data_IF_685319675056
#
_entry.id   IF_685319675056
#
_cell.length_a   1.000
_cell.length_b   1.000
_cell.length_c   1.000
_cell.angle_alpha   90.00
_cell.angle_beta   90.00
_cell.angle_gamma   90.00
#
_symmetry.space_group_name_H-M   'P 1'
#
loop_
_entity.id
_entity.type
_entity.pdbx_description
1 polymer ?
#
# COMPACT_ATOMS: atom_id res chain seq x y z
N UNK A 1 21.44 -33.61 -29.75
CA UNK A 1 20.35 -33.25 -29.52
C UNK A 1 19.31 -32.14 -30.18
N UNK A 2 17.89 -32.15 -30.38
CA UNK A 2 17.26 -31.42 -30.92
C UNK A 2 16.55 -30.54 -29.59
N UNK A 3 16.83 -29.12 -29.89
CA UNK A 3 16.35 -28.19 -28.28
C UNK A 3 15.30 -27.88 -29.03
N UNK A 4 14.25 -27.84 -30.09
CA UNK A 4 13.37 -27.22 -30.60
C UNK A 4 12.31 -28.68 -30.40
N UNK A 5 12.88 -29.90 -30.34
CA UNK A 5 11.54 -30.94 -30.10
C UNK A 5 11.42 -30.82 -28.32
N UNK A 6 11.78 -30.09 -27.94
CA UNK A 6 11.76 -30.01 -26.59
C UNK A 6 10.13 -29.44 -26.19
N UNK A 7 9.49 -30.17 -25.42
CA UNK A 7 7.96 -29.42 -24.79
C UNK A 7 7.98 -27.89 -24.01
N UNK A 8 9.48 -27.81 -23.59
CA UNK A 8 8.87 -26.28 -22.96
C UNK A 8 9.93 -25.63 -24.46
N UNK A 9 10.15 -25.94 -25.31
CA UNK A 9 10.77 -25.08 -27.05
C UNK A 9 8.92 -25.15 -27.91
N UNK A 10 8.23 -25.48 -27.58
CA UNK A 10 6.58 -25.25 -28.19
C UNK A 10 6.10 -24.11 -27.95
N UNK A 11 5.57 -23.02 -28.42
CA UNK A 11 4.78 -22.15 -28.47
C UNK A 11 3.69 -22.02 -28.19
N UNK A 12 3.02 -22.88 -27.90
CA UNK A 12 1.82 -23.39 -27.53
C UNK A 12 1.97 -23.90 -25.85
N UNK A 13 2.74 -24.23 -25.32
CA UNK A 13 3.30 -25.13 -24.12
C UNK A 13 4.29 -23.43 -23.82
N UNK A 14 4.79 -22.80 -23.80
CA UNK A 14 5.31 -21.52 -23.09
C UNK A 14 4.37 -20.42 -22.98
N UNK A 15 3.08 -20.73 -23.76
CA UNK A 15 1.62 -19.55 -24.07
C UNK A 15 0.93 -19.80 -22.63
N UNK A 16 0.69 -21.12 -22.64
CA UNK A 16 0.55 -21.88 -21.43
C UNK A 16 0.96 -21.54 -20.12
N UNK A 17 2.61 -21.70 -20.01
CA UNK A 17 2.95 -21.53 -19.04
C UNK A 17 3.05 -20.44 -18.33
N UNK A 18 3.21 -19.49 -19.11
CA UNK A 18 3.02 -18.00 -18.64
C UNK A 18 2.10 -17.73 -18.51
N UNK A 19 0.67 -18.10 -19.26
CA UNK A 19 -0.79 -17.81 -18.13
C UNK A 19 -0.62 -18.47 -16.93
N UNK A 20 -0.72 -19.52 -16.75
CA UNK A 20 -0.78 -20.50 -15.35
C UNK A 20 0.14 -19.36 -14.60
N UNK A 21 1.52 -18.94 -14.64
CA UNK A 21 2.42 -18.81 -13.68
C UNK A 21 2.15 -17.04 -13.50
N UNK A 22 1.41 -16.01 -14.57
CA UNK A 22 0.62 -14.76 -14.15
C UNK A 22 -0.32 -15.63 -13.04
N UNK A 23 -1.33 -15.73 -13.60
CA UNK A 23 -2.43 -16.91 -12.64
C UNK A 23 -1.90 -17.10 -11.62
N UNK A 24 -1.02 -18.05 -10.82
CA UNK A 24 -0.36 -18.61 -9.84
C UNK A 24 0.16 -17.19 -8.43
N UNK A 25 0.88 -16.03 -9.39
CA UNK A 25 1.44 -14.93 -8.69
C UNK A 25 0.67 -13.95 -8.49
N UNK A 26 -0.25 -13.81 -9.33
CA UNK A 26 -1.33 -12.74 -8.86
C UNK A 26 -2.16 -13.19 -8.00
N UNK A 27 -1.75 -14.62 -6.98
CA UNK A 27 -2.96 -15.18 -6.49
C UNK A 27 -1.90 -14.51 -4.97
N UNK A 28 -0.81 -15.16 -4.97
CA UNK A 28 0.26 -14.71 -4.33
C UNK A 28 0.48 -13.18 -3.83
N UNK A 29 0.23 -12.38 -4.59
CA UNK A 29 0.63 -10.92 -4.66
C UNK A 29 -0.59 -10.45 -3.69
N UNK A 30 -1.87 -10.68 -4.52
CA UNK A 30 -3.10 -10.47 -3.22
C UNK A 30 -2.83 -10.40 -2.40
N UNK A 31 -2.63 -11.75 -1.48
CA UNK A 31 -1.85 -12.36 0.02
C UNK A 31 -1.08 -10.84 0.61
N UNK A 32 0.00 -10.67 -0.29
CA UNK A 32 1.14 -9.66 -0.02
C UNK A 32 0.56 -8.05 0.12
N UNK A 33 0.00 -7.98 -1.02
CA UNK A 33 -0.86 -6.73 -0.82
C UNK A 33 -1.70 -6.41 0.18
N UNK A 34 -2.47 -7.56 0.83
CA UNK A 34 -3.44 -7.74 1.85
C UNK A 34 -2.30 -7.25 3.11
N UNK A 35 -1.12 -7.54 3.13
CA UNK A 35 -0.38 -6.86 4.54
C UNK A 35 -0.33 -5.76 4.57
N UNK A 36 0.42 -5.22 3.07
CA UNK A 36 1.41 -4.29 2.74
C UNK A 36 0.00 -2.91 3.20
N UNK A 37 -0.97 -3.18 2.39
CA UNK A 37 -2.73 -2.23 2.74
C UNK A 37 -2.29 -2.33 4.42
N UNK A 38 -2.60 -3.54 5.34
CA UNK A 38 -3.29 -3.08 6.47
C UNK A 38 -1.36 -2.10 7.23
N UNK A 39 -0.05 -2.48 6.99
CA UNK A 39 0.81 -1.37 6.85
C UNK A 39 0.82 -0.11 6.95
N UNK A 40 0.41 0.23 5.77
CA UNK A 40 -0.03 1.59 5.07
C UNK A 40 -1.13 2.24 5.97
N UNK A 41 -2.27 1.51 6.08
CA UNK A 41 -3.30 2.15 6.81
C UNK A 41 -2.91 2.23 8.58
N UNK A 42 -1.86 1.91 9.26
CA UNK A 42 -1.34 1.83 10.21
C UNK A 42 -0.34 3.15 10.33
N UNK A 43 0.84 3.17 9.55
CA UNK A 43 1.47 3.74 9.26
C UNK A 43 0.36 5.32 8.72
N UNK A 44 -0.68 5.20 8.32
CA UNK A 44 -1.32 6.56 8.20
C UNK A 44 -1.66 7.51 9.60
N UNK A 45 -2.47 6.53 9.81
CA UNK A 45 -2.87 6.10 11.08
C UNK A 45 -2.05 7.15 12.50
N UNK A 46 -0.54 6.05 12.60
CA UNK A 46 0.66 6.61 13.17
C UNK A 46 0.88 8.18 13.02
N UNK A 47 0.85 8.53 11.66
CA UNK A 47 1.78 10.05 10.92
C UNK A 47 0.98 11.04 11.79
N UNK A 48 -0.49 10.59 11.51
CA UNK A 48 -1.63 11.65 12.13
C UNK A 48 -1.55 12.11 13.93
N UNK A 49 -1.32 11.00 14.03
CA UNK A 49 -1.30 10.83 15.45
C UNK A 49 0.09 11.46 16.18
N UNK A 50 1.13 11.13 15.42
CA UNK A 50 3.01 11.50 16.30
C UNK A 50 2.73 13.37 15.52
N UNK A 51 2.54 13.73 13.99
CA UNK A 51 2.10 14.87 13.96
C UNK A 51 1.54 15.89 14.93
N UNK A 52 -0.09 15.72 15.22
CA UNK A 52 -0.74 16.00 16.30
C UNK A 52 -0.27 16.30 17.78
N UNK A 53 0.24 14.84 18.32
CA UNK A 53 0.93 14.85 19.51
C UNK A 53 2.42 15.57 20.01
N UNK A 54 3.10 15.63 18.02
CA UNK A 54 4.29 16.72 18.63
C UNK A 54 4.13 18.27 18.89
N UNK A 55 2.40 19.09 18.05
CA UNK A 55 2.02 20.01 17.92
C UNK A 55 1.57 20.50 18.90
N UNK A 56 1.26 19.78 19.78
CA UNK A 56 0.73 19.96 21.73
C UNK A 56 1.91 20.15 22.18
N UNK A 57 2.84 19.21 22.44
CA UNK A 57 3.66 18.67 23.31
C UNK A 57 4.55 20.14 23.24
N UNK A 58 4.80 20.76 21.66
CA UNK A 58 5.71 21.83 21.64
C UNK A 58 4.51 22.92 21.63
N UNK A 59 3.50 23.17 22.02
CA UNK A 59 2.52 24.67 22.01
C UNK A 59 2.93 25.51 23.25
N UNK A 60 3.30 25.35 23.99
CA UNK A 60 3.68 25.52 25.38
C UNK A 60 5.31 26.43 25.02
N UNK A 61 5.97 25.57 24.51
CA UNK A 61 7.55 25.87 24.23
C UNK A 61 8.19 26.62 23.10
N UNK A 62 7.33 26.30 21.99
CA UNK A 62 7.51 26.72 20.79
C UNK A 62 6.70 27.16 20.00
N UNK A 63 5.85 28.06 20.74
CA UNK A 63 4.20 28.01 19.65
C UNK A 63 4.29 28.59 18.25
N UNK A 64 5.16 28.97 17.67
CA UNK A 64 5.85 29.27 16.43
C UNK A 64 5.94 27.86 15.32
N UNK A 65 7.20 26.93 16.54
CA UNK A 65 7.08 25.94 16.06
C UNK A 65 5.72 24.87 15.61
N UNK A 66 4.69 25.17 16.66
CA UNK A 66 3.70 24.21 17.11
C UNK A 66 2.35 24.32 16.09
N UNK A 67 2.55 25.68 15.91
CA UNK A 67 1.56 26.46 14.64
C UNK A 67 2.03 25.94 13.45
N UNK A 68 3.53 25.65 12.88
CA UNK A 68 3.53 25.67 11.62
C UNK A 68 3.24 23.52 11.11
N UNK A 69 3.64 22.86 12.46
CA UNK A 69 3.42 21.52 12.63
C UNK A 69 2.00 21.47 12.71
N UNK A 70 0.99 21.84 12.99
CA UNK A 70 -0.27 21.81 13.02
C UNK A 70 -0.85 21.65 11.72
N UNK A 71 -0.72 23.43 11.20
CA UNK A 71 -0.28 23.30 9.54
C UNK A 71 -0.38 22.52 8.97
N UNK A 72 0.50 22.03 9.00
CA UNK A 72 1.24 20.51 8.35
C UNK A 72 0.47 19.61 8.07
N UNK A 73 0.31 18.71 9.64
CA UNK A 73 -0.69 18.10 9.86
C UNK A 73 -1.82 18.39 9.33
N UNK A 74 -2.90 20.12 9.64
CA UNK A 74 -3.91 19.48 8.27
C UNK A 74 -3.63 19.22 7.08
N UNK A 75 -3.01 19.80 6.27
CA UNK A 75 -2.79 19.10 5.02
C UNK A 75 -2.42 18.14 4.78
N UNK A 76 -1.52 17.32 5.87
CA UNK A 76 -1.47 15.90 5.45
C UNK A 76 -2.44 15.04 5.77
N UNK A 77 -3.38 15.52 6.96
CA UNK A 77 -4.57 15.21 7.02
C UNK A 77 -5.43 14.94 5.74
N UNK A 78 -5.93 16.09 5.23
CA UNK A 78 -6.67 15.87 3.94
C UNK A 78 -6.01 15.13 2.63
N UNK A 79 -4.86 14.98 2.52
CA UNK A 79 -4.31 13.30 2.01
C UNK A 79 -4.70 12.24 2.31
N UNK A 80 -4.15 12.22 3.57
CA UNK A 80 -4.30 11.31 4.63
C UNK A 80 -5.67 10.14 4.13
N UNK A 81 -6.96 11.29 4.31
CA UNK A 81 -8.24 10.69 4.04
C UNK A 81 -8.62 10.39 2.73
N UNK A 82 -8.21 10.70 1.81
CA UNK A 82 -8.05 10.19 0.35
C UNK A 82 -7.64 8.92 0.25
N UNK A 83 -6.74 9.19 1.01
CA UNK A 83 -5.80 7.48 0.94
C UNK A 83 -7.04 6.52 1.90
N UNK A 84 -7.43 6.69 3.15
CA UNK A 84 -8.02 5.76 4.38
C UNK A 84 -9.29 6.00 3.04
N UNK A 85 -10.21 6.84 2.30
CA UNK A 85 -11.11 6.30 1.95
C UNK A 85 -10.99 5.17 0.56
N UNK A 86 -9.99 5.19 0.33
CA UNK A 86 -9.57 3.87 -1.26
C UNK A 86 -9.35 3.21 -0.32
N UNK A 87 -8.77 3.22 0.83
CA UNK A 87 -8.08 2.00 1.39
C UNK A 87 -9.67 1.32 1.87
N UNK A 88 -10.29 1.87 2.55
CA UNK A 88 -11.77 1.69 2.93
C UNK A 88 -12.53 0.66 1.49
N UNK A 89 -12.60 1.46 0.79
CA UNK A 89 -12.84 0.85 -0.74
C UNK A 89 -12.24 -0.27 -0.90
N UNK A 90 -10.84 -0.55 -0.75
CA UNK A 90 -10.21 -2.20 -0.75
C UNK A 90 -10.49 -2.63 0.42
N UNK A 91 -10.69 -2.26 1.37
CA UNK A 91 -11.79 -3.48 2.80
C UNK A 91 -12.69 -4.01 1.92
N UNK A 92 -13.68 -3.28 1.41
CA UNK A 92 -14.98 -3.71 0.78
C UNK A 92 -15.04 -4.46 -0.25
N UNK A 93 -13.95 -5.35 -0.91
CA UNK A 93 -13.24 -5.52 -2.00
C UNK A 93 -13.59 -7.43 -1.71
N UNK A 94 -14.31 -8.25 -1.68
CA UNK A 94 -14.08 -9.74 -2.30
C UNK A 94 -12.29 -10.58 -2.37
N UNK A 95 -12.21 -11.17 -0.92
CA UNK A 95 -10.34 -11.03 -0.63
C UNK A 95 -10.04 -10.28 -0.25
N UNK A 96 -9.88 -8.98 0.14
CA UNK A 96 -9.95 -8.71 1.14
C UNK A 96 -10.26 -8.77 2.57
#
# INVERSE_FOLDING_TARGET
HNVLSKPWASKANHQLTTKYFKTVRAREEIMWLNVEIARLHAWIDGEDVHLFTTAEALRDSDPHLAHKIRHRCEARRRVNNVHRATLQAIYNLPGF
#
